data_IF_600457691943
#
_entry.id   IF_600457691943
#
_cell.length_a   1.000
_cell.length_b   1.000
_cell.length_c   1.000
_cell.angle_alpha   90.00
_cell.angle_beta   90.00
_cell.angle_gamma   90.00
#
_symmetry.space_group_name_H-M   'P 1'
#
loop_
_entity.id
_entity.type
_entity.pdbx_description
1 polymer ?
#
# COMPACT_ATOMS: atom_id res chain seq x y z
N UNK A 1 15.79 -3.62 -6.50
CA UNK A 1 14.63 -2.55 -6.94
C UNK A 1 13.69 -3.00 -7.22
N UNK A 2 12.42 -2.44 -6.50
CA UNK A 2 11.05 -2.49 -7.19
C UNK A 2 10.79 -1.27 -8.22
N UNK A 3 11.10 -1.78 -9.62
CA UNK A 3 10.49 -0.71 -10.21
C UNK A 3 9.36 -0.25 -10.44
N UNK A 4 8.93 0.95 -10.88
CA UNK A 4 7.57 1.40 -10.58
C UNK A 4 6.69 0.61 -11.95
N UNK A 5 7.56 -0.07 -12.85
CA UNK A 5 6.82 -0.69 -13.73
C UNK A 5 6.63 -2.15 -13.15
N UNK A 6 7.17 -2.46 -12.11
CA UNK A 6 6.46 -4.00 -12.00
C UNK A 6 5.76 -4.22 -10.83
N UNK A 7 5.51 -3.19 -9.81
CA UNK A 7 5.02 -3.07 -9.32
C UNK A 7 3.12 -2.56 -9.79
N UNK A 8 3.09 -1.81 -11.03
CA UNK A 8 1.99 -1.35 -11.66
C UNK A 8 1.68 -2.98 -12.63
N UNK A 9 2.32 -3.86 -12.98
CA UNK A 9 2.37 -5.28 -13.09
C UNK A 9 1.73 -5.76 -12.51
N UNK A 10 2.15 -6.22 -11.11
CA UNK A 10 1.57 -6.92 -10.32
C UNK A 10 0.26 -6.51 -9.83
N UNK A 11 0.13 -5.14 -9.95
CA UNK A 11 -1.18 -4.59 -9.22
C UNK A 11 -1.90 -4.45 -10.25
N UNK A 12 -2.21 -4.76 -11.56
CA UNK A 12 -3.35 -4.56 -12.58
C UNK A 12 -3.49 -6.24 -13.17
N UNK A 13 -2.09 -7.27 -12.42
CA UNK A 13 -2.48 -8.79 -12.74
C UNK A 13 -3.63 -9.54 -11.48
N UNK A 14 -3.42 -8.25 -10.13
CA UNK A 14 -4.05 -8.82 -8.86
C UNK A 14 -5.18 -8.61 -8.80
N UNK A 15 -5.79 -7.36 -9.67
CA UNK A 15 -7.20 -7.10 -10.43
C UNK A 15 -7.51 -7.80 -11.37
N UNK A 16 -7.16 -7.80 -12.51
CA UNK A 16 -8.04 -9.22 -13.42
C UNK A 16 -8.00 -10.59 -12.54
N UNK A 17 -6.94 -10.96 -12.09
CA UNK A 17 -7.47 -11.97 -11.52
C UNK A 17 -8.39 -12.50 -10.46
N UNK A 18 -8.77 -11.50 -9.63
CA UNK A 18 -9.90 -11.27 -8.61
C UNK A 18 -11.13 -11.38 -9.61
N UNK A 19 -11.43 -10.11 -10.68
CA UNK A 19 -12.33 -9.90 -11.43
C UNK A 19 -12.72 -11.57 -12.37
N UNK A 20 -11.43 -12.01 -12.67
CA UNK A 20 -11.89 -13.44 -13.43
C UNK A 20 -12.40 -14.31 -12.21
N UNK A 21 -11.92 -14.76 -11.05
CA UNK A 21 -12.20 -15.42 -9.95
C UNK A 21 -13.47 -15.06 -9.50
N UNK A 22 -13.99 -13.51 -9.17
CA UNK A 22 -15.28 -13.54 -9.14
C UNK A 22 -17.02 -14.41 -10.47
N UNK A 23 -16.31 -14.17 -11.65
CA UNK A 23 -17.09 -14.56 -12.72
C UNK A 23 -17.36 -15.80 -13.10
N UNK A 24 -16.32 -15.89 -12.40
CA UNK A 24 -16.03 -17.95 -12.75
C UNK A 24 -17.26 -18.42 -11.41
N UNK A 25 -16.98 -18.39 -9.83
CA UNK A 25 -17.74 -18.49 -9.35
C UNK A 25 -19.37 -17.83 -9.52
N UNK A 26 -19.32 -16.66 -9.81
CA UNK A 26 -21.04 -15.99 -10.26
C UNK A 26 -21.73 -16.92 -11.29
N UNK A 27 -20.86 -17.38 -12.05
CA UNK A 27 -21.26 -18.10 -13.36
C UNK A 27 -21.48 -19.73 -12.69
N UNK A 28 -20.30 -20.12 -11.97
CA UNK A 28 -20.83 -21.45 -11.47
C UNK A 28 -21.89 -21.90 -10.64
N UNK A 29 -22.62 -21.16 -10.11
CA UNK A 29 -23.85 -20.39 -8.88
C UNK A 29 -24.94 -20.36 -10.54
N UNK A 30 -24.96 -19.19 -11.32
CA UNK A 30 -26.17 -18.86 -11.54
C UNK A 30 -26.43 -19.61 -13.07
N UNK A 31 -25.02 -20.08 -13.51
CA UNK A 31 -25.27 -20.93 -15.14
C UNK A 31 -25.68 -19.93 -16.02
N UNK A 32 -26.01 -18.52 -15.80
CA UNK A 32 -26.27 -17.67 -16.80
C UNK A 32 -25.23 -16.50 -17.03
N UNK A 33 -24.64 -16.25 -18.23
CA UNK A 33 -23.97 -15.45 -18.28
C UNK A 33 -24.33 -13.78 -18.24
N UNK A 34 -25.53 -13.70 -18.59
CA UNK A 34 -26.19 -12.41 -18.21
C UNK A 34 -26.07 -11.90 -16.69
N UNK A 35 -26.73 -12.43 -15.93
CA UNK A 35 -26.81 -12.77 -14.64
C UNK A 35 -25.46 -12.34 -14.04
N UNK A 36 -24.53 -13.14 -14.22
CA UNK A 36 -22.78 -13.21 -13.87
C UNK A 36 -22.62 -11.94 -14.12
N UNK A 37 -22.68 -11.45 -15.19
CA UNK A 37 -22.12 -9.98 -15.91
C UNK A 37 -22.36 -8.82 -15.24
N UNK A 38 -23.54 -8.68 -14.69
CA UNK A 38 -24.08 -7.69 -13.64
C UNK A 38 -24.10 -8.03 -12.50
N UNK A 39 -23.34 -9.01 -11.75
CA UNK A 39 -22.92 -9.76 -10.70
C UNK A 39 -21.84 -8.88 -10.33
N UNK A 40 -20.82 -9.10 -11.58
CA UNK A 40 -19.18 -8.55 -11.47
C UNK A 40 -19.53 -7.54 -11.90
N UNK A 41 -20.51 -6.70 -12.74
CA UNK A 41 -19.85 -5.56 -12.43
C UNK A 41 -20.62 -4.81 -11.46
N UNK A 42 -22.01 -4.99 -10.88
CA UNK A 42 -22.45 -4.25 -9.82
C UNK A 42 -21.34 -4.09 -8.88
N UNK A 43 -20.84 -5.77 -7.94
CA UNK A 43 -19.85 -5.98 -7.43
C UNK A 43 -18.72 -4.91 -7.33
N UNK A 44 -17.80 -4.70 -8.33
CA UNK A 44 -16.74 -4.08 -8.60
C UNK A 44 -17.09 -2.31 -8.86
N UNK A 45 -18.47 -2.15 -8.85
CA UNK A 45 -19.13 -0.85 -9.37
C UNK A 45 -18.96 -0.11 -7.87
N UNK A 46 -19.64 -1.06 -7.14
CA UNK A 46 -20.09 -1.20 -5.15
C UNK A 46 -18.56 -0.78 -4.62
N UNK A 47 -17.67 -1.72 -4.65
CA UNK A 47 -16.32 -1.94 -4.30
C UNK A 47 -15.53 -0.48 -4.25
N UNK A 48 -15.43 0.05 -5.52
CA UNK A 48 -15.17 1.37 -6.09
C UNK A 48 -15.72 2.17 -5.21
N UNK A 49 -17.16 2.51 -5.32
CA UNK A 49 -17.92 3.68 -4.67
C UNK A 49 -17.12 3.66 -3.14
N UNK A 50 -17.44 2.38 -2.35
CA UNK A 50 -16.84 2.00 -1.23
C UNK A 50 -15.91 2.23 -0.80
N UNK A 51 -14.99 1.75 -1.31
CA UNK A 51 -13.96 2.21 -1.06
C UNK A 51 -13.09 3.48 -0.61
N UNK A 52 -14.03 4.49 -1.69
CA UNK A 52 -13.82 5.74 -1.94
C UNK A 52 -14.49 6.68 -0.38
N UNK A 53 -15.15 6.01 -0.32
CA UNK A 53 -16.06 6.43 1.32
C UNK A 53 -15.31 6.06 2.51
N UNK A 54 -14.85 4.78 2.77
CA UNK A 54 -13.91 3.83 3.41
C UNK A 54 -13.04 4.90 3.98
N UNK A 55 -12.09 5.30 2.68
CA UNK A 55 -10.76 6.06 2.27
C UNK A 55 -11.28 7.56 2.96
N UNK A 56 -12.07 7.80 2.85
CA UNK A 56 -12.70 9.32 3.23
C UNK A 56 -13.01 9.25 4.69
N UNK A 57 -13.49 7.99 4.78
CA UNK A 57 -14.28 7.68 6.71
C UNK A 57 -12.55 7.34 7.41
N UNK A 58 -12.38 6.94 6.93
CA UNK A 58 -10.78 6.17 7.56
C UNK A 58 -9.86 7.43 7.62
N UNK A 59 -9.46 8.91 7.11
CA UNK A 59 -9.05 9.87 6.49
C UNK A 59 -9.08 10.38 8.59
N UNK A 60 -10.71 10.28 9.27
CA UNK A 60 -11.19 11.10 10.22
C UNK A 60 -10.69 10.19 11.23
N UNK A 61 -10.37 8.74 11.39
CA UNK A 61 -10.16 8.20 12.13
C UNK A 61 -8.58 8.36 12.55
N UNK A 62 -7.82 8.72 13.49
CA UNK A 62 -6.51 8.92 14.07
C UNK A 62 -5.56 7.62 14.14
N UNK A 63 -6.43 6.48 13.66
CA UNK A 63 -5.89 4.76 14.30
C UNK A 63 -4.57 4.55 13.81
N UNK A 64 -3.58 4.42 14.76
CA UNK A 64 -1.82 4.14 13.76
C UNK A 64 -1.27 4.81 13.46
N UNK A 65 -1.72 6.13 13.60
CA UNK A 65 -0.69 6.75 12.87
C UNK A 65 0.21 7.62 14.09
N UNK A 66 1.38 6.67 14.02
CA UNK A 66 2.92 6.58 14.47
C UNK A 66 3.12 7.96 14.12
N UNK A 67 3.18 9.36 14.85
CA UNK A 67 4.14 10.44 14.72
C UNK A 67 5.22 10.37 15.17
N UNK A 68 6.69 9.84 14.24
CA UNK A 68 7.92 9.94 14.29
C UNK A 68 7.99 11.10 15.33
N UNK A 69 8.76 11.13 16.76
CA UNK A 69 9.34 11.82 17.58
C UNK A 69 9.79 13.58 16.89
N UNK A 70 10.51 13.31 15.67
CA UNK A 70 10.86 14.06 14.67
C UNK A 70 10.61 14.55 13.71
N UNK A 71 9.29 13.87 13.49
CA UNK A 71 8.24 14.85 12.31
C UNK A 71 8.12 16.13 12.44
N UNK A 72 8.12 16.84 13.57
CA UNK A 72 8.27 18.41 13.33
C UNK A 72 9.31 19.02 12.87
N UNK A 73 10.57 18.48 12.86
CA UNK A 73 11.83 18.85 12.08
C UNK A 73 12.09 19.62 11.36
N UNK A 74 12.06 21.10 10.85
CA UNK A 74 12.41 21.40 9.22
C UNK A 74 13.56 20.68 8.13
N UNK A 75 13.21 19.38 8.15
CA UNK A 75 14.09 18.71 7.20
C UNK A 75 13.79 18.74 5.60
N UNK A 76 15.72 19.01 5.16
CA UNK A 76 14.91 19.25 3.54
C UNK A 76 14.64 17.53 2.83
N UNK A 77 13.55 17.57 1.98
CA UNK A 77 13.16 16.51 0.97
C UNK A 77 14.42 15.82 0.71
N UNK A 78 15.28 15.92 0.16
CA UNK A 78 16.74 15.42 -0.30
C UNK A 78 17.41 15.32 0.45
N UNK A 79 17.82 14.00 1.16
CA UNK A 79 19.24 13.79 1.90
C UNK A 79 20.21 13.47 0.99
N UNK A 80 21.20 14.60 0.92
CA UNK A 80 22.91 13.34 0.56
C UNK A 80 23.25 12.96 1.03
N UNK A 81 24.22 12.28 0.12
CA UNK A 81 25.14 11.47 0.86
C UNK A 81 25.77 12.15 2.08
N UNK A 82 26.43 13.07 1.72
CA UNK A 82 27.02 13.88 2.96
C UNK A 82 26.47 13.75 4.18
N UNK A 83 24.65 14.43 3.94
CA UNK A 83 23.89 14.73 5.19
C UNK A 83 23.66 13.11 5.87
N UNK A 84 23.61 11.90 4.39
CA UNK A 84 23.54 10.48 5.58
C UNK A 84 24.89 9.71 6.86
N UNK A 85 25.73 10.44 5.68
CA UNK A 85 27.30 10.19 6.51
C UNK A 85 27.17 10.90 7.55
N UNK A 86 26.78 12.09 7.80
CA UNK A 86 27.27 13.30 9.00
C UNK A 86 25.70 12.13 9.94
N UNK A 87 24.88 12.03 9.84
CA UNK A 87 23.84 11.23 10.37
C UNK A 87 24.27 10.00 11.35
N UNK A 88 24.77 8.96 10.24
CA UNK A 88 25.65 8.05 10.63
C UNK A 88 26.90 8.46 11.91
N UNK A 89 27.67 9.22 11.60
CA UNK A 89 28.81 9.93 12.13
C UNK A 89 28.13 10.27 13.62
N UNK A 90 26.65 11.01 13.81
CA UNK A 90 26.61 11.15 14.61
C UNK A 90 25.62 10.32 15.47
N UNK A 91 24.89 9.20 15.20
CA UNK A 91 24.16 8.14 16.04
C UNK A 91 25.43 7.21 16.26
N UNK A 92 26.70 7.20 15.65
CA UNK A 92 27.53 6.52 16.01
C UNK A 92 28.45 6.85 17.63
N UNK A 93 28.44 7.84 17.85
CA UNK A 93 29.14 9.14 18.25
C UNK A 93 28.24 9.16 20.07
N UNK A 94 26.66 9.17 19.42
CA UNK A 94 25.85 8.94 20.68
C UNK A 94 25.89 7.49 20.64
N UNK A 95 26.25 6.32 20.14
CA UNK A 95 25.87 4.77 20.51
C UNK A 95 24.48 4.60 20.44
N UNK A 96 23.68 5.31 19.88
CA UNK A 96 22.51 5.54 19.08
C UNK A 96 22.11 4.53 17.77
N UNK A 97 23.41 4.12 17.20
CA UNK A 97 23.56 3.01 15.84
C UNK A 97 23.61 1.54 16.71
N UNK A 98 22.14 0.82 16.68
CA UNK A 98 22.33 -0.48 16.77
C UNK A 98 22.57 -1.40 15.69
N UNK A 99 23.40 -2.22 16.03
CA UNK A 99 24.04 -2.84 14.93
C UNK A 99 22.82 -3.63 14.42
N UNK A 100 22.42 -4.29 13.40
CA UNK A 100 20.74 -5.00 13.14
C UNK A 100 20.80 -5.79 13.19
N UNK A 101 20.12 -6.49 14.12
CA UNK A 101 19.57 -7.94 14.68
C UNK A 101 19.61 -9.03 13.55
N UNK A 102 20.27 -8.55 12.08
CA UNK A 102 20.11 -9.75 11.16
C UNK A 102 21.35 -10.53 10.55
N UNK A 103 22.33 -10.57 11.56
CA UNK A 103 23.54 -11.04 12.11
C UNK A 103 23.79 -12.30 12.63
N UNK A 104 22.76 -13.09 12.53
CA UNK A 104 22.88 -14.18 13.22
C UNK A 104 22.46 -15.71 12.11
#
# INVERSE_FOLDING_TARGET
METRLRSWVKSTSWRITGFVILGVISYAFTRNWKETTWITTIFHSLRFVLYYFHERWWAHISWGTINHPLSHLPVKPDLTTEDEEAVRNLLRERKCLSTPDYEI
#
